data_IF_349594510126
#
_entry.id   IF_349594510126
#
_cell.length_a   1.000
_cell.length_b   1.000
_cell.length_c   1.000
_cell.angle_alpha   90.00
_cell.angle_beta   90.00
_cell.angle_gamma   90.00
#
_symmetry.space_group_name_H-M   'P 1'
#
loop_
_entity.id
_entity.type
_entity.pdbx_description
1 polymer ?
#
# COMPACT_ATOMS: atom_id res chain seq x y z
N UNK A 1 -27.34 18.39 14.25
CA UNK A 1 -27.06 18.11 13.08
C UNK A 1 -26.71 16.68 13.17
N UNK A 2 -27.19 16.10 12.53
CA UNK A 2 -27.17 14.99 11.66
C UNK A 2 -26.20 15.06 10.53
N UNK A 3 -25.07 14.68 10.42
CA UNK A 3 -23.69 15.22 9.39
C UNK A 3 -24.00 13.97 8.60
N UNK A 4 -24.97 14.36 7.12
CA UNK A 4 -25.56 13.59 6.50
C UNK A 4 -24.38 12.81 5.17
N UNK A 5 -23.24 11.78 6.19
CA UNK A 5 -22.22 11.49 5.63
C UNK A 5 -22.30 10.59 4.50
N UNK A 6 -22.22 10.56 3.18
CA UNK A 6 -22.54 9.73 2.29
C UNK A 6 -21.80 8.34 2.83
N UNK A 7 -22.54 6.86 2.63
CA UNK A 7 -21.46 5.76 2.91
C UNK A 7 -20.40 6.11 1.83
N UNK A 8 -18.95 5.52 2.48
CA UNK A 8 -17.99 5.62 1.74
C UNK A 8 -17.62 4.51 1.08
N UNK A 9 -17.61 5.07 -0.77
CA UNK A 9 -17.58 4.02 -1.79
C UNK A 9 -16.19 3.19 -1.93
N UNK A 10 -15.92 2.17 -1.81
CA UNK A 10 -14.53 1.14 -2.42
C UNK A 10 -13.93 1.44 -3.33
N UNK A 11 -12.46 2.40 -2.78
CA UNK A 11 -11.72 2.86 -3.97
C UNK A 11 -11.30 1.71 -5.17
N UNK A 12 -11.48 0.57 -4.89
CA UNK A 12 -11.15 -1.03 -5.46
C UNK A 12 -12.15 -1.29 -6.37
N UNK A 13 -13.39 -1.07 -5.98
CA UNK A 13 -14.88 -1.33 -6.43
C UNK A 13 -14.72 -1.88 -8.02
N UNK A 14 -14.23 -1.11 -8.99
CA UNK A 14 -14.17 -1.48 -10.15
C UNK A 14 -12.98 -2.48 -10.76
N UNK A 15 -12.23 -3.15 -9.62
CA UNK A 15 -11.04 -4.21 -10.00
C UNK A 15 -11.82 -5.64 -9.79
N UNK A 16 -12.66 -6.11 -9.16
CA UNK A 16 -13.17 -7.24 -8.50
C UNK A 16 -14.43 -7.05 -8.14
N UNK A 17 -15.19 -7.87 -7.46
CA UNK A 17 -16.83 -7.77 -6.41
C UNK A 17 -15.92 -7.17 -5.62
N UNK A 18 -16.92 -6.12 -4.78
CA UNK A 18 -16.55 -5.80 -3.33
C UNK A 18 -17.34 -7.04 -2.28
N UNK A 19 -16.66 -7.26 -1.00
CA UNK A 19 -17.60 -7.91 0.24
C UNK A 19 -17.03 -7.17 1.32
N UNK A 20 -17.85 -7.18 1.88
CA UNK A 20 -18.13 -6.83 3.84
C UNK A 20 -18.57 -5.58 3.90
N UNK A 21 -18.34 -4.55 4.94
CA UNK A 21 -18.19 -2.98 5.14
C UNK A 21 -17.23 -2.46 4.31
N UNK A 22 -17.65 -1.17 3.72
CA UNK A 22 -16.74 -0.34 3.48
C UNK A 22 -16.61 0.68 4.54
N UNK A 23 -14.91 0.96 4.86
CA UNK A 23 -14.33 1.54 5.87
C UNK A 23 -13.07 2.32 5.72
N UNK A 24 -12.91 3.37 6.22
CA UNK A 24 -11.62 3.87 6.10
C UNK A 24 -10.49 3.54 6.23
N UNK A 25 -9.68 2.95 5.71
CA UNK A 25 -8.62 1.53 6.16
C UNK A 25 -7.31 2.24 6.07
N UNK A 26 -6.29 2.62 7.42
CA UNK A 26 -5.18 3.55 7.14
C UNK A 26 -4.32 3.18 5.86
N UNK A 27 -3.54 3.45 5.42
CA UNK A 27 -2.77 3.45 4.43
C UNK A 27 -1.60 3.02 5.24
N UNK A 28 -1.37 1.80 4.05
CA UNK A 28 -0.17 1.14 4.56
C UNK A 28 1.29 1.63 3.56
N UNK A 29 1.04 2.58 2.89
CA UNK A 29 2.06 3.26 1.87
C UNK A 29 1.85 4.64 3.14
N UNK A 30 3.58 4.98 2.88
CA UNK A 30 4.13 6.29 3.71
C UNK A 30 3.02 7.83 3.55
N UNK A 31 2.09 7.59 2.89
CA UNK A 31 0.66 8.70 3.07
C UNK A 31 0.47 8.91 3.87
N UNK A 32 -0.04 8.00 4.57
CA UNK A 32 -0.81 8.27 5.94
C UNK A 32 -2.14 8.38 6.18
N UNK A 33 -2.61 9.01 4.69
CA UNK A 33 -3.41 9.06 4.33
C UNK A 33 -4.83 7.80 4.33
N UNK A 34 -5.74 7.67 5.02
CA UNK A 34 -6.81 6.53 4.94
C UNK A 34 -7.78 6.60 3.80
N UNK A 35 -7.70 5.61 3.47
CA UNK A 35 -8.61 5.03 1.74
C UNK A 35 -9.90 4.78 1.69
N UNK A 36 -11.18 4.60 1.62
CA UNK A 36 -12.06 3.59 2.23
C UNK A 36 -11.91 2.47 1.33
N UNK A 37 -12.36 1.22 1.64
CA UNK A 37 -12.05 -0.16 1.32
C UNK A 37 -13.20 -1.33 2.12
N UNK A 38 -13.79 -2.13 1.29
CA UNK A 38 -13.98 -3.20 1.57
C UNK A 38 -13.37 -4.05 2.53
N UNK A 39 -14.20 -5.02 3.40
CA UNK A 39 -13.01 -5.88 3.72
C UNK A 39 -12.38 -7.17 3.46
N UNK A 40 -12.89 -7.33 1.99
CA UNK A 40 -11.89 -8.17 0.93
C UNK A 40 -11.00 -7.54 0.21
N UNK A 41 -11.00 -6.31 0.02
CA UNK A 41 -10.18 -5.25 -0.50
C UNK A 41 -9.15 -4.81 0.05
N UNK A 42 -9.79 -4.65 1.48
CA UNK A 42 -8.99 -4.90 2.82
C UNK A 42 -7.72 -5.79 3.27
N UNK A 43 -8.29 -6.99 3.13
CA UNK A 43 -7.76 -8.48 3.25
C UNK A 43 -6.65 -8.68 1.96
N UNK A 44 -6.96 -8.79 0.64
CA UNK A 44 -6.20 -8.51 -0.42
C UNK A 44 -4.98 -8.02 -0.41
N UNK A 45 -5.10 -5.71 0.24
CA UNK A 45 -4.08 -4.80 0.50
C UNK A 45 -3.19 -5.75 1.23
N UNK A 46 -3.74 -6.21 2.47
CA UNK A 46 -2.29 -7.07 3.55
C UNK A 46 -2.04 -7.56 3.04
N UNK A 47 -2.08 -8.76 2.22
CA UNK A 47 -1.41 -9.78 1.51
C UNK A 47 -0.54 -9.25 0.90
N UNK A 48 -0.92 -8.30 -0.21
CA UNK A 48 0.06 -7.83 -1.70
C UNK A 48 1.33 -6.83 -0.41
N UNK A 49 0.87 -6.45 0.37
CA UNK A 49 1.69 -5.44 1.51
C UNK A 49 2.80 -6.51 1.81
N UNK A 50 2.41 -7.55 2.63
CA UNK A 50 3.44 -8.56 2.97
C UNK A 50 4.30 -8.93 1.95
N UNK A 51 3.47 -9.45 0.44
CA UNK A 51 4.43 -9.65 -0.71
C UNK A 51 5.71 -8.78 -1.22
N UNK A 52 5.41 -7.57 -0.73
CA UNK A 52 5.73 -6.25 -1.53
C UNK A 52 7.59 -6.34 -0.39
N UNK A 53 7.22 -6.52 0.93
CA UNK A 53 7.75 -6.06 2.02
C UNK A 53 9.06 -7.53 1.91
N UNK A 54 8.36 -8.56 1.52
CA UNK A 54 8.91 -9.82 1.45
C UNK A 54 10.02 -9.77 0.59
N UNK A 55 9.38 -9.07 -0.97
CA UNK A 55 10.32 -9.15 -2.31
C UNK A 55 11.23 -7.93 -2.00
N UNK A 56 11.02 -7.05 -1.20
CA UNK A 56 11.68 -5.54 -1.75
C UNK A 56 12.13 -5.22 0.76
N UNK A 57 12.98 -5.66 1.01
CA UNK A 57 12.93 -5.87 2.27
C UNK A 57 14.09 -4.55 2.85
N UNK A 58 13.42 -3.58 3.86
CA UNK A 58 13.63 -2.34 4.02
C UNK A 58 15.30 -2.03 4.39
N UNK A 59 16.10 -3.36 4.55
CA UNK A 59 17.33 -3.45 4.73
C UNK A 59 17.97 -3.47 3.30
N UNK A 60 18.57 -3.43 2.84
CA UNK A 60 19.92 -4.13 1.97
C UNK A 60 20.37 -5.73 2.90
N UNK A 61 20.11 -6.85 1.67
CA UNK A 61 20.46 -7.95 2.67
C UNK A 61 22.25 -8.02 2.10
N UNK A 62 22.99 -8.41 3.53
CA UNK A 62 24.24 -8.59 3.99
C UNK A 62 25.38 -8.56 2.41
N UNK A 63 25.08 -9.39 1.70
CA UNK A 63 25.44 -9.70 -0.07
C UNK A 63 24.77 -8.73 -0.98
N UNK A 64 23.96 -7.59 -0.49
CA UNK A 64 24.14 -6.74 -1.33
C UNK A 64 25.23 -5.86 -1.82
N UNK A 65 26.00 -5.96 -3.23
CA UNK A 65 26.94 -4.74 -3.66
C UNK A 65 26.14 -4.06 -4.14
N UNK A 66 26.16 -2.55 -3.54
CA UNK A 66 25.55 -1.69 -4.31
C UNK A 66 26.85 -0.62 -5.57
N UNK A 67 27.49 -1.23 -5.61
CA UNK A 67 28.53 -1.53 -7.45
C UNK A 67 28.09 -2.18 -8.29
N UNK A 68 27.63 -3.22 -7.94
CA UNK A 68 26.96 -4.19 -9.27
C UNK A 68 26.27 -3.46 -9.93
N UNK A 69 25.06 -2.58 -9.26
CA UNK A 69 24.03 -1.67 -10.24
C UNK A 69 24.70 -0.96 -11.27
N UNK A 70 26.02 -0.77 -11.49
CA UNK A 70 26.87 -0.37 -12.40
C UNK A 70 26.44 1.82 -12.86
N UNK A 71 26.24 1.93 -11.90
CA UNK A 71 25.58 3.11 -12.25
C UNK A 71 25.51 3.76 -10.39
N UNK A 72 26.25 5.03 -10.34
CA UNK A 72 26.47 5.50 -8.94
C UNK A 72 25.29 6.47 -9.00
N UNK A 73 24.54 6.83 -8.77
CA UNK A 73 22.94 8.17 -8.68
C UNK A 73 23.85 8.78 -7.54
N UNK A 74 25.14 9.25 -7.90
CA UNK A 74 25.53 10.42 -6.99
C UNK A 74 26.97 11.10 -7.62
N UNK A 75 26.35 12.12 -8.77
CA UNK A 75 27.53 12.82 -9.43
C UNK A 75 26.72 13.88 -9.03
N UNK A 76 27.96 14.62 -7.61
CA UNK A 76 27.99 15.55 -7.75
C UNK A 76 27.91 16.83 -6.45
N UNK A 77 28.18 16.99 -5.61
CA UNK A 77 28.19 17.52 -4.62
C UNK A 77 26.79 18.04 -3.87
#
# INVERSE_FOLDING_TARGET
MADDVEPPVCLDRDTSECRGTVEYRTALSATGKPFPRCDKHWEERLVRDEEIRARYPEQAPPDFDPTYAGERWDEDD
#
